data_IF_770647373112
#
_entry.id   IF_770647373112
#
_cell.length_a   1.000
_cell.length_b   1.000
_cell.length_c   1.000
_cell.angle_alpha   90.00
_cell.angle_beta   90.00
_cell.angle_gamma   90.00
#
_symmetry.space_group_name_H-M   'P 1'
#
loop_
_entity.id
_entity.type
_entity.pdbx_description
1 polymer ?
#
# COMPACT_ATOMS: atom_id res chain seq x y z
N UNK A 1 -2.12 12.81 25.36
CA UNK A 1 -1.10 11.72 25.33
C UNK A 1 -1.59 10.99 24.58
N UNK A 2 -0.25 10.67 23.71
CA UNK A 2 -0.63 9.76 22.61
C UNK A 2 -0.30 8.44 22.59
N UNK A 3 -1.28 7.51 23.23
CA UNK A 3 -1.20 6.56 23.65
C UNK A 3 -1.12 5.90 22.07
N UNK A 4 -0.29 4.91 21.09
CA UNK A 4 0.46 4.32 20.89
C UNK A 4 -0.83 2.84 20.60
N UNK A 5 -1.34 2.76 19.39
CA UNK A 5 -2.26 1.93 19.05
C UNK A 5 -1.99 0.80 18.33
N UNK A 6 -1.93 -0.25 18.28
CA UNK A 6 -1.84 -1.31 17.43
C UNK A 6 -3.08 -1.95 16.69
N UNK A 7 -3.09 -1.85 15.23
CA UNK A 7 -3.96 -2.29 14.24
C UNK A 7 -3.11 -3.32 13.79
N UNK A 8 -4.05 -4.11 13.80
CA UNK A 8 -3.52 -5.85 12.91
C UNK A 8 -4.81 -6.54 12.69
N UNK A 9 -4.61 -7.67 12.56
CA UNK A 9 -5.12 -8.64 12.29
C UNK A 9 -5.49 -9.83 13.22
N UNK A 10 -6.39 -10.88 13.41
CA UNK A 10 -6.45 -11.66 14.23
C UNK A 10 -5.71 -12.81 14.53
N UNK A 11 -5.20 -13.02 12.90
CA UNK A 11 -4.19 -13.92 12.81
C UNK A 11 -2.75 -13.48 12.83
N UNK A 12 -2.63 -12.26 12.86
CA UNK A 12 -0.93 -11.63 13.19
C UNK A 12 -1.00 -11.45 14.38
N UNK A 13 -1.94 -11.23 15.03
CA UNK A 13 -2.05 -10.41 16.76
C UNK A 13 -0.58 -11.10 17.49
N UNK A 14 -0.19 -12.14 17.67
CA UNK A 14 0.68 -12.72 18.13
C UNK A 14 2.02 -13.15 17.33
N UNK A 15 1.80 -12.29 16.32
CA UNK A 15 3.53 -12.13 15.33
C UNK A 15 3.97 -10.88 15.97
N UNK A 16 3.73 -10.17 16.72
CA UNK A 16 4.04 -8.74 16.64
C UNK A 16 3.94 -8.91 18.58
N UNK A 17 4.99 -8.47 19.10
CA UNK A 17 4.63 -8.37 20.77
C UNK A 17 4.91 -6.98 20.77
N UNK A 18 4.36 -6.19 20.99
CA UNK A 18 4.31 -4.62 21.64
C UNK A 18 4.39 -4.21 22.65
N UNK A 19 4.11 -5.05 23.67
CA UNK A 19 4.07 -4.93 25.06
C UNK A 19 3.04 -3.45 25.68
N UNK A 20 1.97 -3.85 26.48
CA UNK A 20 0.85 -3.03 27.23
C UNK A 20 0.11 -1.98 25.90
N UNK A 21 0.04 -2.00 24.89
CA UNK A 21 -0.54 -1.22 23.83
C UNK A 21 -1.41 -1.56 23.82
N UNK A 22 -2.71 -0.74 23.40
CA UNK A 22 -4.14 -1.04 22.84
C UNK A 22 -4.13 -1.91 21.64
N UNK A 23 -4.30 -3.03 21.50
CA UNK A 23 -4.26 -3.80 20.01
C UNK A 23 -6.24 -3.60 19.51
N UNK A 24 -6.35 -3.43 18.25
CA UNK A 24 -7.54 -3.29 18.17
C UNK A 24 -7.29 -4.35 16.77
N UNK A 25 -8.23 -5.29 16.18
CA UNK A 25 -7.91 -6.41 15.13
C UNK A 25 -9.19 -6.29 14.02
N UNK A 26 -8.77 -5.45 12.99
CA UNK A 26 -9.59 -4.67 11.86
C UNK A 26 -10.72 -5.85 11.39
N UNK A 27 -10.52 -7.31 11.74
CA UNK A 27 -11.29 -8.23 11.57
C UNK A 27 -12.46 -9.16 12.30
N UNK A 28 -11.88 -8.67 13.78
CA UNK A 28 -12.52 -9.14 14.93
C UNK A 28 -13.32 -8.16 15.58
N UNK A 29 -12.64 -7.28 15.85
CA UNK A 29 -13.44 -6.30 16.59
C UNK A 29 -14.52 -4.98 16.67
N UNK A 30 -14.88 -5.58 15.08
CA UNK A 30 -16.15 -4.34 14.65
C UNK A 30 -16.92 -3.78 16.02
N UNK A 31 -17.64 -4.59 16.53
CA UNK A 31 -18.40 -4.19 17.55
C UNK A 31 -17.76 -2.90 18.62
N UNK A 32 -16.72 -3.16 18.94
CA UNK A 32 -15.98 -2.12 19.58
C UNK A 32 -15.77 -0.82 18.57
N UNK A 33 -15.30 -0.74 17.92
CA UNK A 33 -15.02 0.34 16.24
C UNK A 33 -16.01 0.95 16.28
N UNK A 34 -17.29 0.13 15.52
CA UNK A 34 -18.57 0.72 15.97
C UNK A 34 -18.87 1.65 16.92
N UNK A 35 -18.60 1.66 17.91
CA UNK A 35 -18.52 2.79 18.72
C UNK A 35 -17.99 3.92 18.92
N UNK A 36 -17.42 4.27 17.99
CA UNK A 36 -16.66 4.90 18.12
C UNK A 36 -17.16 6.35 16.89
N UNK A 37 -16.47 7.62 16.66
CA UNK A 37 -17.03 8.48 15.68
C UNK A 37 -16.47 7.96 14.21
N UNK A 38 -17.60 8.10 13.16
CA UNK A 38 -17.63 8.09 12.05
C UNK A 38 -16.39 9.01 11.04
N UNK A 39 -16.91 10.45 12.03
CA UNK A 39 -16.44 11.29 11.46
C UNK A 39 -14.65 11.51 10.89
N UNK A 40 -14.12 11.82 10.18
CA UNK A 40 -12.87 12.32 10.16
C UNK A 40 -11.99 12.99 11.08
N UNK A 41 -11.10 12.51 11.68
CA UNK A 41 -10.70 13.12 12.87
C UNK A 41 -9.70 14.64 12.96
N UNK A 42 -10.49 15.23 13.50
CA UNK A 42 -9.79 16.78 13.20
C UNK A 42 -8.12 16.74 13.66
N UNK A 43 -7.21 16.15 12.91
CA UNK A 43 -5.79 16.16 12.69
C UNK A 43 -5.37 17.30 12.02
N UNK A 44 -4.45 18.24 12.34
CA UNK A 44 -3.84 19.06 11.47
C UNK A 44 -2.84 18.29 10.91
N UNK A 45 -2.99 18.22 9.14
CA UNK A 45 -1.90 17.59 8.81
C UNK A 45 -0.77 18.55 7.91
N UNK A 46 0.50 18.44 8.06
CA UNK A 46 0.97 19.41 7.40
C UNK A 46 1.75 18.55 6.38
N UNK A 47 1.91 19.28 4.90
CA UNK A 47 2.99 18.53 3.81
C UNK A 47 4.72 17.46 4.64
N UNK A 48 5.03 18.08 5.24
CA UNK A 48 5.73 17.63 5.97
C UNK A 48 6.16 16.56 6.94
N UNK A 49 4.67 16.18 7.50
CA UNK A 49 4.07 15.54 8.25
C UNK A 49 4.91 13.91 7.53
N UNK A 50 5.07 13.02 8.93
CA UNK A 50 6.04 11.46 8.28
C UNK A 50 4.57 10.62 7.19
N UNK A 51 5.00 10.08 6.47
CA UNK A 51 3.64 9.24 5.48
C UNK A 51 3.87 7.77 5.82
N UNK A 52 4.87 7.34 5.77
CA UNK A 52 4.95 5.93 5.89
C UNK A 52 6.78 5.82 5.61
N UNK A 53 7.05 4.66 5.78
CA UNK A 53 8.54 4.06 5.91
C UNK A 53 8.64 2.48 5.31
N UNK A 54 9.41 2.74 4.46
CA UNK A 54 9.94 1.56 3.61
C UNK A 54 11.33 1.30 3.98
N UNK A 55 11.57 0.25 4.39
CA UNK A 55 13.16 -0.83 4.65
C UNK A 55 13.45 -1.24 3.20
N UNK A 56 14.29 -0.71 3.00
CA UNK A 56 15.33 -1.36 1.91
C UNK A 56 16.91 -2.37 1.96
N UNK A 57 17.39 -3.34 1.55
CA UNK A 57 18.46 -3.96 2.19
C UNK A 57 19.40 -3.08 1.97
N UNK A 58 20.16 -3.25 3.49
CA UNK A 58 21.66 -2.16 3.27
C UNK A 58 22.85 -3.17 3.15
N UNK A 59 23.68 -2.74 2.52
CA UNK A 59 24.67 -3.20 2.04
C UNK A 59 25.89 -3.51 3.64
N UNK A 60 25.11 -3.39 4.96
CA UNK A 60 25.89 -3.56 6.06
C UNK A 60 25.23 -5.19 6.59
N UNK A 61 24.33 -5.63 5.89
CA UNK A 61 23.31 -6.24 6.28
C UNK A 61 22.09 -6.16 6.77
N UNK A 62 22.16 -4.58 8.01
CA UNK A 62 20.59 -4.33 8.54
C UNK A 62 19.82 -3.16 7.29
N UNK A 63 18.33 -3.68 7.42
CA UNK A 63 17.67 -2.74 6.87
C UNK A 63 17.94 -1.09 7.14
N UNK A 64 17.42 -0.51 6.17
CA UNK A 64 17.56 1.20 6.55
C UNK A 64 16.29 1.39 5.94
N UNK A 65 15.36 2.65 6.67
CA UNK A 65 14.02 3.07 6.79
C UNK A 65 14.43 4.44 6.15
N UNK A 66 13.48 4.41 5.12
CA UNK A 66 13.74 5.45 4.52
C UNK A 66 12.14 6.10 4.85
N UNK A 67 12.16 7.37 5.14
CA UNK A 67 10.86 8.23 5.50
C UNK A 67 10.39 9.10 4.39
N UNK A 68 9.79 8.91 4.30
CA UNK A 68 8.53 9.57 3.46
C UNK A 68 7.66 10.36 3.67
N UNK A 69 7.33 11.75 3.43
CA UNK A 69 6.15 12.76 3.94
C UNK A 69 5.43 12.61 3.08
N UNK A 70 3.83 13.34 3.66
CA UNK A 70 2.91 13.50 2.28
C UNK A 70 3.06 14.26 1.25
N UNK A 71 4.11 15.15 1.00
CA UNK A 71 4.71 16.18 0.11
C UNK A 71 5.37 14.85 -1.24
N UNK A 72 5.65 13.67 -0.59
CA UNK A 72 6.38 12.81 -1.80
C UNK A 72 5.70 11.90 -2.66
N UNK A 73 4.33 12.17 -2.05
CA UNK A 73 3.15 11.55 -2.65
C UNK A 73 2.39 12.34 -3.92
N UNK A 74 3.29 12.29 -5.14
CA UNK A 74 2.64 13.13 -6.08
C UNK A 74 1.51 12.42 -6.91
N UNK A 75 0.40 12.65 -7.24
CA UNK A 75 -0.98 12.22 -8.19
C UNK A 75 -0.67 12.52 -8.94
N UNK A 76 -0.82 12.12 -9.88
CA UNK A 76 -0.69 12.30 -11.41
C UNK A 76 -2.34 12.49 -11.62
N UNK A 77 -2.91 12.90 -12.93
CA UNK A 77 -3.93 13.36 -12.97
C UNK A 77 -4.50 12.01 -14.14
N UNK A 78 -5.03 11.27 -12.85
CA UNK A 78 -5.95 10.01 -13.55
C UNK A 78 -7.75 10.44 -13.52
N UNK A 79 -7.87 9.59 -14.73
CA UNK A 79 -9.24 9.96 -15.00
C UNK A 79 -10.40 8.91 -14.62
N UNK A 80 -11.66 9.68 -14.48
CA UNK A 80 -12.83 8.82 -12.95
C UNK A 80 -12.74 7.22 -13.69
N UNK A 81 -12.52 7.14 -14.99
CA UNK A 81 -12.97 6.01 -15.58
C UNK A 81 -11.57 5.01 -15.06
N UNK A 82 -10.27 5.55 -15.52
CA UNK A 82 -9.42 4.86 -14.95
C UNK A 82 -9.49 3.70 -13.81
N UNK A 83 -9.22 2.87 -14.25
CA UNK A 83 -8.51 1.20 -12.79
C UNK A 83 -6.55 1.39 -12.56
N UNK A 84 -6.45 1.08 -11.51
CA UNK A 84 -5.08 1.27 -11.17
C UNK A 84 -4.84 -0.61 -10.73
N UNK A 85 -3.79 -1.48 -11.43
CA UNK A 85 -3.68 -2.89 -10.65
C UNK A 85 -2.62 -2.53 -9.54
N UNK A 86 -2.84 -3.28 -8.50
CA UNK A 86 -2.13 -3.55 -7.58
C UNK A 86 -1.60 -4.52 -7.91
N UNK A 87 -0.21 -4.44 -8.45
CA UNK A 87 0.95 -5.65 -8.85
C UNK A 87 2.15 -5.37 -7.91
N UNK A 88 2.55 -4.48 -7.80
CA UNK A 88 3.70 -4.08 -6.64
C UNK A 88 3.80 -4.50 -5.46
N UNK A 89 4.99 -6.01 -4.93
CA UNK A 89 4.58 -6.12 -3.68
C UNK A 89 4.66 -4.91 -2.35
N UNK A 90 4.36 -5.15 -1.65
CA UNK A 90 4.00 -3.55 -0.43
C UNK A 90 5.62 -3.13 0.34
N UNK A 91 6.30 -3.83 0.07
CA UNK A 91 7.44 -3.85 0.14
C UNK A 91 8.16 -2.75 -0.49
N UNK A 92 7.47 -1.89 -1.44
CA UNK A 92 8.26 -1.34 -2.20
C UNK A 92 7.79 -0.15 -2.19
N UNK A 93 8.18 1.12 -2.78
CA UNK A 93 7.74 2.36 -2.91
C UNK A 93 5.96 2.70 -3.95
N UNK A 94 6.47 1.79 -5.12
CA UNK A 94 5.30 1.37 -6.42
C UNK A 94 3.99 1.08 -6.05
N UNK A 95 4.22 0.30 -4.75
CA UNK A 95 2.76 -0.21 -4.00
C UNK A 95 1.74 0.98 -3.42
N UNK A 96 3.08 1.56 -2.84
CA UNK A 96 2.09 2.98 -2.30
C UNK A 96 1.63 4.13 -3.02
N UNK A 97 1.88 4.29 -4.21
CA UNK A 97 1.84 4.93 -5.16
C UNK A 97 0.19 4.34 -6.13
N UNK A 98 -0.04 2.79 -6.35
CA UNK A 98 -0.75 2.00 -6.63
C UNK A 98 -1.76 2.30 -5.98
N UNK A 99 -1.76 1.89 -4.43
CA UNK A 99 -2.83 2.18 -3.53
C UNK A 99 -3.25 3.73 -3.71
N UNK A 100 -2.40 4.72 -3.09
CA UNK A 100 -2.87 6.09 -2.99
C UNK A 100 -3.79 6.73 -4.24
N UNK A 101 -3.49 6.15 -5.41
CA UNK A 101 -3.90 6.46 -6.51
C UNK A 101 -5.78 6.06 -6.65
N UNK A 102 -5.62 5.03 -6.34
CA UNK A 102 -6.87 4.00 -6.41
C UNK A 102 -7.70 4.86 -5.41
N UNK A 103 -7.11 4.88 -3.70
CA UNK A 103 -7.98 5.21 -2.78
C UNK A 103 -8.61 6.91 -3.27
N UNK A 104 -7.37 7.94 -3.51
CA UNK A 104 -7.52 9.25 -3.54
C UNK A 104 -8.89 9.99 -4.25
N UNK A 105 -8.92 8.93 -5.45
CA UNK A 105 -9.87 9.46 -6.11
C UNK A 105 -11.58 8.46 -5.99
N UNK A 106 -11.61 7.64 -4.90
CA UNK A 106 -12.92 6.57 -4.33
C UNK A 106 -12.95 5.73 -5.80
N UNK A 107 -11.67 5.07 -5.72
CA UNK A 107 -11.62 4.10 -7.37
C UNK A 107 -11.41 2.63 -7.15
N UNK A 108 -11.72 1.90 -7.65
CA UNK A 108 -11.60 0.22 -7.48
C UNK A 108 -10.41 -0.38 -7.52
N UNK A 109 -9.91 -0.71 -6.45
CA UNK A 109 -8.34 -1.65 -6.51
C UNK A 109 -8.91 -3.30 -6.80
N UNK A 110 -7.79 -3.35 -7.84
CA UNK A 110 -7.77 -5.08 -8.21
C UNK A 110 -6.65 -5.41 -7.74
N UNK A 111 -7.18 -6.01 -6.33
CA UNK A 111 -6.17 -7.28 -6.20
C UNK A 111 -6.34 -8.50 -6.52
N UNK A 112 -4.55 -8.91 -7.31
CA UNK A 112 -4.20 -10.11 -7.61
C UNK A 112 -4.37 -11.19 -7.26
N UNK A 113 -5.35 -11.43 -6.36
CA UNK A 113 -4.92 -13.17 -5.25
C UNK A 113 -5.44 -14.14 -6.66
N UNK A 114 -5.11 -14.00 -7.71
CA UNK A 114 -5.12 -15.83 -7.97
C UNK A 114 -6.32 -15.56 -9.02
N UNK A 115 -7.24 -14.87 -9.05
CA UNK A 115 -8.45 -14.93 -9.76
C UNK A 115 -8.26 -13.26 -11.04
N UNK A 116 -7.66 -13.18 -11.85
CA UNK A 116 -7.68 -12.16 -12.95
C UNK A 116 -9.21 -12.38 -13.09
N UNK A 117 -9.90 -10.93 -13.46
CA UNK A 117 -11.26 -10.64 -13.80
C UNK A 117 -10.63 -9.96 -15.04
N UNK A 118 -10.90 -10.51 -16.44
CA UNK A 118 -10.14 -9.81 -17.08
C UNK A 118 -10.03 -8.40 -17.66
N UNK A 119 -9.31 -7.68 -17.98
CA UNK A 119 -8.84 -6.73 -19.46
C UNK A 119 -9.26 -7.25 -20.40
N UNK A 120 -10.19 -7.13 -21.43
CA UNK A 120 -10.39 -7.88 -22.28
C UNK A 120 -8.95 -8.40 -23.01
N UNK A 121 -9.69 -9.66 -23.88
CA UNK A 121 -8.71 -10.73 -23.94
C UNK A 121 -7.32 -10.10 -25.37
N UNK A 122 -7.57 -8.97 -25.94
CA UNK A 122 -6.04 -8.61 -26.26
C UNK A 122 -4.89 -8.37 -25.84
N UNK A 123 -5.42 -8.53 -24.52
CA UNK A 123 -4.26 -7.78 -23.63
C UNK A 123 -3.30 -8.61 -22.99
N UNK A 124 -3.45 -9.76 -22.91
CA UNK A 124 -3.00 -11.02 -22.22
C UNK A 124 -1.51 -11.52 -23.25
N UNK A 125 -1.62 -11.06 -24.29
CA UNK A 125 -0.40 -11.39 -25.21
C UNK A 125 0.66 -11.32 -25.32
N UNK A 126 1.03 -10.10 -24.58
CA UNK A 126 2.72 -9.57 -24.04
C UNK A 126 3.30 -10.01 -22.44
N UNK A 127 2.94 -10.73 -22.05
CA UNK A 127 3.48 -11.33 -20.51
C UNK A 127 4.22 -12.29 -21.09
N UNK A 128 5.00 -12.56 -21.47
CA UNK A 128 6.24 -13.38 -21.89
C UNK A 128 7.53 -13.47 -21.14
N UNK A 129 7.37 -13.77 -19.70
CA UNK A 129 8.19 -13.46 -18.33
C UNK A 129 9.79 -13.80 -19.16
N UNK A 130 10.32 -12.67 -19.37
CA UNK A 130 12.49 -13.30 -19.15
C UNK A 130 12.88 -13.39 -18.11
N UNK A 131 12.87 -15.04 -18.13
CA UNK A 131 13.35 -14.75 -16.84
C UNK A 131 15.00 -14.53 -17.08
N UNK A 132 15.52 -13.73 -16.71
CA UNK A 132 16.70 -13.15 -15.98
C UNK A 132 17.47 -14.26 -14.68
N UNK A 133 18.43 -14.67 -14.76
CA UNK A 133 19.19 -15.00 -13.70
C UNK A 133 19.53 -14.11 -13.32
N UNK A 134 19.98 -13.11 -12.33
CA UNK A 134 20.30 -12.42 -11.44
C UNK A 134 19.95 -10.76 -11.91
N UNK A 135 19.86 -10.09 -10.74
CA UNK A 135 19.89 -8.84 -10.26
C UNK A 135 18.52 -8.40 -10.05
N UNK A 136 18.31 -7.73 -9.37
CA UNK A 136 16.67 -6.51 -8.94
C UNK A 136 16.67 -5.92 -10.61
N UNK A 137 15.65 -6.27 -10.72
CA UNK A 137 14.23 -5.10 -12.07
C UNK A 137 13.69 -4.35 -11.63
N UNK A 138 14.92 -3.68 -10.98
CA UNK A 138 14.11 -1.98 -11.01
C UNK A 138 13.93 -1.19 -12.36
N UNK A 139 13.68 -2.03 -13.27
CA UNK A 139 13.48 -0.94 -14.54
C UNK A 139 12.56 -1.93 -15.51
N UNK A 140 10.90 -2.13 -14.91
CA UNK A 140 9.82 -2.36 -16.22
C UNK A 140 8.76 -2.29 -15.28
N UNK A 141 7.99 -1.58 -15.41
CA UNK A 141 6.60 -1.30 -15.55
C UNK A 141 6.66 0.51 -15.39
N UNK A 142 6.92 1.41 -15.65
CA UNK A 142 6.74 2.57 -16.17
C UNK A 142 6.03 2.60 -17.79
N UNK A 143 5.06 1.65 -17.99
CA UNK A 143 3.67 1.83 -18.69
C UNK A 143 2.41 1.61 -18.42
N UNK A 144 2.26 3.47 -17.38
CA UNK A 144 0.31 3.45 -17.24
C UNK A 144 -0.21 3.90 -18.39
N UNK A 145 -0.78 2.48 -18.94
CA UNK A 145 -1.98 3.05 -19.96
C UNK A 145 -2.87 3.46 -19.34
N UNK A 146 -3.25 4.72 -19.63
CA UNK A 146 -3.73 5.46 -19.39
C UNK A 146 -5.47 5.27 -20.50
N UNK A 147 -6.29 4.37 -20.58
CA UNK A 147 -7.35 4.14 -20.99
C UNK A 147 -8.52 5.18 -20.35
#
# INVERSE_FOLDING_TARGET
>A
MDSPILLTQSDLKNRIDVGGVKTLCLDTDWQEIKGFSAEPPQVKLEPENLSYVIFTSGSTGKPKGILLTHASNRFFNVHKKSRVLQFSSFGFDVAVWEIFMALARRRYFVSGNGKVSFLPASFTENFEGRKNNHGFTSSLSIECYFF
#
